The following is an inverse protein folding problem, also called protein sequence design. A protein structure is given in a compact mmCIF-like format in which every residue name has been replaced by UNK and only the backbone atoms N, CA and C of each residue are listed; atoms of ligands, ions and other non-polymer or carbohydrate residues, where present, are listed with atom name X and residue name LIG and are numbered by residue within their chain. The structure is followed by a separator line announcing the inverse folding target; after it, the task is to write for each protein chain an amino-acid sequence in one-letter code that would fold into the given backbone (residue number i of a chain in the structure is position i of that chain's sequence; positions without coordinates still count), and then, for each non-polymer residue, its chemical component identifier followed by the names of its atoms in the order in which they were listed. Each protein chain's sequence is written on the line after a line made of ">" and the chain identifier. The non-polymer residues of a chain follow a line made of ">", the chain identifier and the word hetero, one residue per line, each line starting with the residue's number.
data_IF_035853757125
#
_entry.id   IF_035853757125
#
_cell.length_a   1.000
_cell.length_b   1.000
_cell.length_c   1.000
_cell.angle_alpha   90.00
_cell.angle_beta   90.00
_cell.angle_gamma   90.00
#
_symmetry.space_group_name_H-M   'P 1'
#
loop_
_entity.id
_entity.type
_entity.pdbx_description
1 polymer ?
#
# COMPACT_ATOMS: atom_id res chain seq x y z
N UNK A 1 20.77 29.14 -16.76
CA UNK A 1 20.04 29.79 -15.68
C UNK A 1 19.40 28.69 -15.06
N UNK A 2 19.88 28.73 -13.68
CA UNK A 2 19.14 27.48 -12.80
C UNK A 2 17.55 28.41 -12.97
N UNK A 3 16.61 26.90 -13.41
CA UNK A 3 15.58 27.05 -13.20
C UNK A 3 14.88 27.13 -11.30
N UNK A 4 13.79 28.02 -11.43
CA UNK A 4 13.06 28.84 -9.75
C UNK A 4 13.00 26.91 -9.82
N UNK A 5 13.15 26.84 -8.25
CA UNK A 5 12.70 25.43 -7.73
C UNK A 5 11.40 25.37 -7.54
N UNK A 6 10.99 26.38 -7.49
CA UNK A 6 9.38 26.28 -7.48
C UNK A 6 8.62 26.30 -8.59
N UNK A 7 9.44 26.80 -10.01
CA UNK A 7 8.59 26.63 -11.11
C UNK A 7 7.87 25.24 -11.16
N UNK A 8 8.35 24.49 -10.99
CA UNK A 8 7.36 22.86 -11.55
C UNK A 8 6.09 23.09 -10.56
N UNK A 9 6.24 23.41 -9.22
CA UNK A 9 4.81 23.09 -8.37
C UNK A 9 4.31 24.41 -8.42
N UNK A 10 4.28 25.29 -9.40
CA UNK A 10 3.82 26.38 -9.73
C UNK A 10 3.06 26.47 -11.43
N UNK A 11 3.51 24.83 -11.41
CA UNK A 11 2.69 24.99 -13.16
C UNK A 11 1.17 24.61 -13.37
N UNK A 12 0.67 26.24 -14.12
CA UNK A 12 -0.76 26.16 -14.21
C UNK A 12 -1.57 25.24 -15.03
N UNK A 13 -0.97 24.29 -15.75
CA UNK A 13 -1.38 23.06 -16.04
C UNK A 13 -0.86 21.36 -15.87
N UNK A 14 -1.64 21.07 -14.51
CA UNK A 14 -1.24 19.99 -13.70
C UNK A 14 -0.91 19.14 -14.84
N UNK A 15 -1.92 18.54 -15.95
CA UNK A 15 -1.96 17.30 -16.76
C UNK A 15 -0.44 17.93 -17.52
N UNK A 16 0.29 18.93 -17.40
CA UNK A 16 1.69 18.52 -18.25
C UNK A 16 3.16 18.60 -17.16
N UNK A 17 2.73 18.96 -15.95
CA UNK A 17 3.95 18.37 -14.85
C UNK A 17 4.91 17.59 -15.47
N UNK A 18 4.16 16.24 -15.78
CA UNK A 18 4.73 14.89 -16.31
C UNK A 18 6.07 15.48 -17.22
N UNK A 19 5.40 16.04 -18.41
CA UNK A 19 5.91 16.31 -19.61
C UNK A 19 7.20 17.24 -19.15
N UNK A 20 7.00 18.51 -18.63
CA UNK A 20 7.71 19.37 -18.13
C UNK A 20 8.85 18.43 -17.26
N UNK A 21 8.67 17.70 -16.23
CA UNK A 21 9.84 16.99 -15.61
C UNK A 21 10.56 16.08 -16.85
N UNK A 22 9.98 15.75 -17.69
CA UNK A 22 11.01 15.14 -18.55
C UNK A 22 12.06 15.77 -19.33
N UNK A 23 11.14 17.09 -20.10
CA UNK A 23 11.70 18.30 -20.78
C UNK A 23 12.99 18.67 -20.07
N UNK A 24 12.77 19.19 -18.69
CA UNK A 24 14.14 19.44 -18.22
C UNK A 24 15.33 18.54 -17.74
N UNK A 25 14.31 17.26 -17.27
CA UNK A 25 15.36 16.17 -17.11
C UNK A 25 16.39 15.82 -18.38
N UNK A 26 15.82 16.06 -19.24
CA UNK A 26 16.60 15.71 -21.02
C UNK A 26 17.79 17.17 -20.99
N UNK A 27 17.32 18.37 -20.98
CA UNK A 27 17.69 19.20 -21.02
C UNK A 27 19.51 19.75 -19.97
N UNK A 28 18.82 19.00 -18.88
CA UNK A 28 19.67 19.31 -17.93
C UNK A 28 20.71 17.87 -17.67
N UNK A 29 20.31 16.34 -18.47
CA UNK A 29 20.99 15.45 -18.60
C UNK A 29 21.96 15.33 -19.62
N UNK A 30 21.60 15.60 -21.02
CA UNK A 30 22.17 15.94 -22.01
C UNK A 30 21.83 14.45 -22.52
N UNK A 31 20.82 14.17 -22.08
CA UNK A 31 20.73 12.24 -22.67
C UNK A 31 18.91 12.28 -22.61
N UNK A 32 18.19 11.36 -23.60
CA UNK A 32 16.78 11.07 -23.93
C UNK A 32 16.74 10.43 -22.13
N UNK A 33 15.13 11.00 -22.01
CA UNK A 33 14.55 10.20 -20.70
C UNK A 33 13.39 10.03 -20.53
N UNK A 34 12.65 9.23 -19.81
CA UNK A 34 11.03 9.04 -20.04
C UNK A 34 10.66 9.05 -18.65
N UNK A 35 9.61 9.26 -17.97
CA UNK A 35 8.92 8.99 -16.85
C UNK A 35 8.05 7.92 -16.95
N UNK A 36 8.93 7.03 -15.55
CA UNK A 36 7.66 5.80 -15.69
C UNK A 36 7.01 5.75 -14.19
N UNK A 37 5.66 5.22 -14.38
CA UNK A 37 4.99 4.94 -12.50
C UNK A 37 4.67 3.36 -12.78
N UNK A 38 4.60 3.00 -11.13
CA UNK A 38 4.38 1.55 -11.17
C UNK A 38 2.94 1.46 -11.34
N UNK A 39 2.53 0.19 -12.16
CA UNK A 39 1.02 -0.53 -12.60
C UNK A 39 0.47 -0.64 -11.13
N UNK A 40 -0.88 -0.44 -11.21
CA UNK A 40 -1.65 -1.06 -9.55
C UNK A 40 -1.36 -2.57 -9.64
N UNK A 41 -1.73 -3.30 -10.15
CA UNK A 41 -0.52 -5.17 -9.63
C UNK A 41 0.66 -4.83 -9.23
N UNK A 42 1.58 -3.70 -8.61
CA UNK A 42 2.85 -3.68 -8.97
C UNK A 42 3.65 -4.64 -9.66
N UNK A 43 3.68 -5.33 -10.61
CA UNK A 43 4.22 -6.19 -11.99
C UNK A 43 5.13 -5.16 -12.26
N UNK A 44 4.70 -4.03 -13.29
CA UNK A 44 5.54 -3.29 -14.01
C UNK A 44 5.56 -2.21 -13.83
N UNK A 45 6.41 -1.22 -14.21
CA UNK A 45 6.65 0.22 -14.82
C UNK A 45 5.46 0.44 -15.93
N UNK A 46 5.19 1.68 -16.11
CA UNK A 46 4.40 1.85 -16.63
C UNK A 46 4.93 3.54 -17.44
N UNK A 47 4.91 3.75 -18.95
CA UNK A 47 5.77 4.93 -19.49
C UNK A 47 4.41 5.83 -19.56
N UNK A 48 5.19 7.09 -18.56
CA UNK A 48 3.96 8.43 -18.55
C UNK A 48 4.18 9.03 -20.03
N UNK A 49 5.37 9.25 -19.81
CA UNK A 49 5.32 10.30 -20.96
C UNK A 49 7.49 10.12 -21.31
N UNK A 50 7.98 10.92 -22.61
CA UNK A 50 9.17 10.90 -22.77
C UNK A 50 9.73 10.73 -23.99
N UNK A 51 10.97 10.23 -24.45
CA UNK A 51 11.15 9.22 -25.27
C UNK A 51 11.15 8.14 -26.00
N UNK A 52 10.62 7.89 -27.26
CA UNK A 52 10.06 6.61 -27.68
C UNK A 52 10.92 5.72 -28.05
N UNK A 53 12.42 5.89 -27.23
CA UNK A 53 13.50 4.64 -27.88
C UNK A 53 13.36 4.25 -26.76
N UNK A 54 12.53 4.67 -25.55
CA UNK A 54 12.37 3.73 -24.22
C UNK A 54 11.27 2.76 -24.31
N UNK A 55 11.51 1.77 -23.50
CA UNK A 55 10.66 0.72 -23.75
C UNK A 55 8.95 1.17 -22.90
N UNK A 56 7.39 0.89 -23.59
CA UNK A 56 6.72 1.46 -23.02
C UNK A 56 6.03 0.82 -21.61
N UNK A 57 6.33 -0.32 -21.36
CA UNK A 57 6.57 -1.27 -19.91
C UNK A 57 7.74 -1.87 -19.86
N UNK A 58 8.02 -2.21 -18.71
CA UNK A 58 8.77 -3.23 -18.11
C UNK A 58 8.93 -3.72 -16.86
N UNK A 59 8.99 -5.01 -17.09
CA UNK A 59 8.56 -5.73 -16.23
C UNK A 59 9.30 -5.58 -14.89
N UNK A 60 8.71 -5.94 -13.63
CA UNK A 60 9.23 -5.55 -11.96
C UNK A 60 8.34 -6.46 -11.03
N UNK A 61 9.10 -6.94 -10.37
CA UNK A 61 8.90 -8.20 -9.15
C UNK A 61 8.88 -7.29 -8.11
N UNK A 62 9.04 -6.09 -7.81
CA UNK A 62 9.27 -5.51 -6.40
C UNK A 62 8.65 -4.30 -6.02
N UNK A 63 7.55 -3.93 -6.74
CA UNK A 63 6.73 -3.12 -6.47
C UNK A 63 5.85 -3.05 -5.48
N UNK A 64 5.28 -2.27 -4.72
CA UNK A 64 4.20 -2.86 -3.79
C UNK A 64 3.11 -1.66 -4.42
N UNK A 65 2.22 -2.79 -4.96
CA UNK A 65 1.17 -1.65 -5.81
C UNK A 65 1.86 -1.02 -6.66
N UNK A 66 1.16 0.74 -7.08
CA UNK A 66 1.81 1.43 -7.78
C UNK A 66 3.05 1.84 -7.10
N UNK A 67 3.58 1.65 -5.99
CA UNK A 67 4.48 2.70 -5.29
C UNK A 67 5.83 1.68 -5.11
N UNK A 68 7.20 2.64 -5.40
CA UNK A 68 8.30 1.97 -5.50
C UNK A 68 8.96 2.58 -4.47
N UNK A 69 10.00 1.43 -4.05
CA UNK A 69 10.63 1.38 -2.65
C UNK A 69 11.44 2.32 -3.10
N UNK A 70 12.09 3.07 -2.77
CA UNK A 70 13.26 3.97 -2.70
C UNK A 70 14.72 2.84 -2.67
N UNK A 71 14.28 2.27 -1.76
CA UNK A 71 16.01 0.90 -1.52
C UNK A 71 15.92 0.40 -2.99
N UNK A 72 14.88 -0.08 -4.00
CA UNK A 72 14.91 -1.00 -4.80
C UNK A 72 15.29 -0.47 -5.98
N UNK A 73 15.64 0.79 -6.10
CA UNK A 73 16.06 1.94 -7.38
C UNK A 73 17.37 0.66 -8.40
N UNK A 74 18.33 0.10 -7.30
CA UNK A 74 19.29 -0.95 -8.12
C UNK A 74 18.86 -2.26 -8.66
N UNK A 75 17.41 -3.11 -8.13
CA UNK A 75 16.92 -3.76 -8.72
C UNK A 75 15.96 -3.51 -10.17
N UNK A 76 15.67 -2.11 -10.11
CA UNK A 76 14.96 -1.84 -11.50
C UNK A 76 15.95 -1.37 -12.41
N UNK A 77 17.03 -0.89 -12.13
CA UNK A 77 18.51 -0.40 -13.09
C UNK A 77 18.89 -1.96 -13.85
N UNK A 78 18.74 -3.16 -13.02
CA UNK A 78 19.02 -4.63 -13.66
C UNK A 78 18.07 -5.09 -14.72
N UNK A 79 16.84 -4.06 -14.43
CA UNK A 79 15.62 -4.41 -15.69
C UNK A 79 15.59 -3.82 -16.77
N UNK A 80 16.50 -2.79 -16.63
CA UNK A 80 16.72 -2.02 -18.13
C UNK A 80 17.77 -2.45 -18.96
N UNK A 81 17.43 -1.34 -20.42
CA UNK A 81 18.24 -1.64 -21.20
C UNK A 81 20.08 -1.09 -20.93
N UNK A 82 20.76 -2.66 -21.24
CA UNK A 82 21.65 -1.70 -21.36
C UNK A 82 22.25 0.03 -21.48
N UNK A 83 23.30 0.27 -20.08
CA UNK A 83 23.45 1.97 -20.42
C UNK A 83 22.64 2.41 -19.65
N UNK A 84 21.04 2.08 -19.30
CA UNK A 84 20.15 3.18 -18.62
C UNK A 84 20.57 3.38 -17.39
N UNK A 85 20.42 4.61 -16.85
CA UNK A 85 20.46 5.23 -15.63
C UNK A 85 18.85 5.49 -14.99
N UNK A 86 18.72 4.77 -13.98
CA UNK A 86 17.38 5.03 -13.16
C UNK A 86 17.68 6.04 -11.87
N UNK A 87 16.14 6.68 -11.99
CA UNK A 87 16.63 7.62 -10.51
C UNK A 87 15.18 7.66 -10.29
N UNK A 88 14.84 7.30 -8.97
CA UNK A 88 13.46 7.21 -8.36
C UNK A 88 13.00 8.70 -7.56
N UNK A 89 12.01 8.93 -8.21
CA UNK A 89 11.70 10.16 -7.77
C UNK A 89 11.10 10.31 -6.07
N UNK A 90 11.80 10.23 -5.56
CA UNK A 90 11.56 10.00 -3.74
C UNK A 90 11.16 11.01 -2.94
N UNK A 91 9.97 10.82 -2.27
CA UNK A 91 9.37 11.89 -0.90
C UNK A 91 9.52 10.62 0.31
N UNK A 92 9.59 11.49 0.99
CA UNK A 92 9.00 10.05 2.73
C UNK A 92 9.20 9.07 2.23
N UNK A 93 10.03 8.44 1.25
CA UNK A 93 10.72 6.94 1.55
C UNK A 93 10.08 5.78 0.42
N UNK A 94 8.98 6.81 -0.37
CA UNK A 94 8.42 6.11 -1.10
C UNK A 94 8.95 6.87 -2.59
N UNK A 95 8.85 6.33 -3.83
CA UNK A 95 9.08 6.84 -5.13
C UNK A 95 7.24 6.77 -5.55
N UNK A 96 6.85 7.83 -6.07
CA UNK A 96 5.47 7.58 -7.10
C UNK A 96 5.89 7.33 -8.73
N UNK A 97 6.78 7.40 -9.21
CA UNK A 97 7.45 7.21 -10.30
C UNK A 97 9.02 7.36 -10.59
N UNK A 98 9.64 6.80 -11.35
CA UNK A 98 10.87 7.11 -12.25
C UNK A 98 11.31 7.91 -13.16
N UNK A 99 12.18 8.42 -13.39
CA UNK A 99 12.99 8.86 -14.39
C UNK A 99 14.08 7.78 -14.82
N UNK A 100 14.02 7.46 -16.25
CA UNK A 100 15.04 6.44 -16.81
C UNK A 100 15.60 7.45 -18.17
N UNK A 101 16.92 7.70 -17.87
CA UNK A 101 17.81 8.34 -19.14
C UNK A 101 18.11 6.71 -20.05
N UNK A 102 17.97 6.95 -21.23
CA UNK A 102 18.41 5.98 -21.98
C UNK A 102 20.75 6.00 -22.26
N UNK A 103 21.01 6.93 -21.23
CA UNK A 103 22.56 6.77 -20.76
C UNK A 103 22.77 7.50 -19.27
N UNK A 104 23.98 7.56 -18.97
CA UNK A 104 24.60 8.45 -17.98
C UNK A 104 24.16 10.03 -17.97
N UNK A 105 23.38 10.54 -17.00
CA UNK A 105 23.40 12.22 -17.10
C UNK A 105 24.73 12.56 -17.05
N UNK A 106 24.76 13.40 -17.67
CA UNK A 106 25.72 14.35 -17.90
C UNK A 106 26.17 16.03 -16.82
N UNK A 107 25.35 16.09 -16.35
CA UNK A 107 24.50 17.26 -15.38
C UNK A 107 24.18 16.90 -14.10
N UNK A 108 23.94 17.78 -13.27
CA UNK A 108 23.29 17.23 -11.71
C UNK A 108 21.83 17.14 -11.50
N UNK A 109 21.00 16.13 -11.80
CA UNK A 109 19.92 16.07 -11.67
C UNK A 109 18.98 15.99 -10.45
N UNK A 110 20.02 16.01 -8.92
CA UNK A 110 19.57 15.41 -8.32
C UNK A 110 18.54 16.50 -7.41
N UNK A 111 18.91 18.14 -7.68
CA UNK A 111 17.57 18.59 -7.45
C UNK A 111 16.66 18.85 -8.57
N UNK A 112 16.74 18.54 -9.73
CA UNK A 112 15.65 18.17 -10.44
C UNK A 112 14.59 17.08 -9.45
N UNK A 113 15.29 15.93 -9.09
CA UNK A 113 14.92 14.95 -8.67
C UNK A 113 13.75 14.91 -7.33
N UNK A 114 14.22 15.79 -6.72
CA UNK A 114 13.12 15.96 -5.14
C UNK A 114 12.42 17.12 -5.68
N UNK A 115 12.76 17.98 -6.60
CA UNK A 115 11.31 19.08 -6.43
C UNK A 115 10.28 18.37 -7.29
N UNK A 116 10.86 17.16 -8.64
CA UNK A 116 9.65 16.61 -9.72
C UNK A 116 8.93 15.47 -8.72
N UNK A 117 9.56 14.97 -7.62
CA UNK A 117 8.72 13.85 -6.71
C UNK A 117 7.85 15.06 -5.71
N UNK A 118 8.20 16.22 -5.73
CA UNK A 118 7.14 16.62 -4.59
C UNK A 118 6.18 17.12 -5.56
N UNK A 119 6.08 17.85 -6.52
CA UNK A 119 5.47 18.43 -8.11
C UNK A 119 4.16 17.09 -8.00
N UNK A 120 4.63 15.57 -9.00
CA UNK A 120 3.94 14.91 -9.13
C UNK A 120 2.77 14.31 -7.98
N UNK A 121 3.36 14.53 -6.68
CA UNK A 121 2.88 14.28 -5.23
C UNK A 121 1.48 15.23 -5.33
N UNK A 122 2.13 16.28 -5.59
CA UNK A 122 1.04 17.43 -5.46
C UNK A 122 -0.24 17.50 -6.37
N UNK A 123 0.44 17.22 -7.50
CA UNK A 123 -0.59 17.32 -9.08
C UNK A 123 -1.32 16.18 -8.70
N UNK A 124 -0.86 15.16 -8.12
CA UNK A 124 -1.70 13.74 -8.09
C UNK A 124 -3.25 13.83 -7.84
N UNK A 125 -3.65 15.23 -6.88
CA UNK A 125 -4.74 15.28 -6.54
C UNK A 125 -6.17 16.21 -7.19
N UNK A 126 -4.98 16.51 -8.35
CA UNK A 126 -5.83 17.45 -9.64
C UNK A 126 -6.04 17.01 -10.93
N UNK A 127 -5.21 15.82 -11.18
CA UNK A 127 -5.13 14.96 -12.47
C UNK A 127 -5.28 13.62 -12.19
N UNK A 128 -5.99 12.81 -13.43
CA UNK A 128 -6.16 11.76 -13.92
C UNK A 128 -4.75 11.20 -14.57
N UNK A 129 -3.45 12.22 -14.62
CA UNK A 129 -2.21 11.72 -15.41
C UNK A 129 -1.65 10.60 -14.95
N UNK A 130 -1.12 10.42 -13.50
CA UNK A 130 -0.58 9.64 -13.46
C UNK A 130 -1.59 7.84 -13.15
N UNK A 131 -2.58 8.36 -12.42
CA UNK A 131 -3.58 6.92 -12.15
C UNK A 131 -3.90 6.56 -13.79
N UNK A 132 -4.16 7.32 -14.31
CA UNK A 132 -4.12 6.38 -15.72
C UNK A 132 -3.32 5.85 -16.55
N UNK A 133 -2.40 6.22 -16.32
CA UNK A 133 -0.76 5.45 -16.57
C UNK A 133 -0.79 4.18 -16.00
N UNK A 134 -0.81 4.18 -14.94
CA UNK A 134 -0.65 3.04 -14.04
C UNK A 134 -1.78 1.76 -14.42
N UNK A 135 -2.85 2.17 -14.96
CA UNK A 135 -3.60 1.43 -15.69
C UNK A 135 -3.49 0.04 -16.93
N UNK A 136 -3.36 -1.31 -16.95
CA UNK A 136 -2.88 -1.40 -18.14
C UNK A 136 -4.22 -2.31 -18.56
N UNK A 137 -5.49 -2.12 -17.36
CA UNK A 137 -6.49 -2.56 -18.51
C UNK A 137 -8.16 -1.69 -17.67
N UNK A 138 -8.87 -1.93 -18.00
CA UNK A 138 -10.05 -0.62 -16.92
C UNK A 138 -10.48 -1.73 -15.64
N UNK A 139 -10.60 -1.01 -14.35
CA UNK A 139 -10.96 -1.18 -13.03
C UNK A 139 -12.19 -1.31 -13.31
N UNK A 140 -12.99 -2.19 -12.16
CA UNK A 140 -14.49 -2.25 -11.78
C UNK A 140 -14.55 -1.27 -11.09
N UNK A 141 -16.01 -0.44 -11.00
CA UNK A 141 -16.40 0.48 -10.22
C UNK A 141 -16.14 -0.07 -8.74
N UNK A 142 -15.82 -0.79 -8.32
CA UNK A 142 -15.85 -1.15 -6.73
C UNK A 142 -14.04 -1.16 -6.72
N UNK A 143 -12.97 -1.42 -7.93
CA UNK A 143 -11.52 -1.31 -7.51
C UNK A 143 -11.50 0.34 -7.39
N UNK A 144 -11.80 0.77 -8.35
CA UNK A 144 -11.90 2.30 -8.69
C UNK A 144 -12.16 3.23 -6.94
N UNK A 145 -12.94 2.89 -6.63
CA UNK A 145 -13.11 2.95 -4.83
C UNK A 145 -12.22 2.57 -4.11
N UNK A 146 -11.74 1.30 -3.74
CA UNK A 146 -10.86 1.14 -3.31
C UNK A 146 -9.84 1.85 -3.20
N UNK A 147 -8.89 1.92 -4.48
CA UNK A 147 -8.02 2.60 -4.67
C UNK A 147 -8.00 4.25 -4.53
N UNK A 148 -9.10 4.73 -4.81
CA UNK A 148 -8.99 6.06 -4.21
C UNK A 148 -9.16 6.31 -2.70
N UNK A 149 -9.86 5.18 -1.87
CA UNK A 149 -9.78 5.30 -0.13
C UNK A 149 -8.23 4.68 0.26
N UNK A 150 -7.11 4.05 -0.59
CA UNK A 150 -6.40 3.47 0.00
C UNK A 150 -5.35 4.83 0.28
N UNK A 151 -4.57 4.45 1.32
CA UNK A 151 -3.58 5.62 2.02
C UNK A 151 -2.45 4.92 1.18
N UNK A 152 -1.12 5.94 1.27
CA UNK A 152 -0.13 5.81 0.80
C UNK A 152 0.39 4.50 1.24
N UNK A 153 1.14 3.42 -0.15
CA UNK A 153 1.46 1.81 0.31
C UNK A 153 2.81 2.16 1.01
N UNK A 154 3.53 3.33 1.16
CA UNK A 154 4.91 3.18 2.17
C UNK A 154 4.70 4.44 2.90
N UNK A 155 4.57 4.02 4.64
CA UNK A 155 4.88 5.17 5.37
C UNK A 155 5.65 5.44 6.21
N UNK A 156 6.15 6.29 6.86
CA UNK A 156 7.16 6.36 8.21
C UNK A 156 6.07 6.98 9.12
N UNK A 157 5.76 6.07 10.38
CA UNK A 157 5.42 6.52 12.13
C UNK A 157 6.95 6.69 12.69
N UNK A 158 6.18 6.98 13.90
CA UNK A 158 7.07 7.68 14.70
C UNK A 158 8.18 6.35 15.39
N UNK A 159 9.33 6.11 14.93
CA UNK A 159 9.75 4.73 15.30
C UNK A 159 9.43 3.45 14.65
N UNK A 160 8.57 3.59 13.28
CA UNK A 160 7.93 2.60 12.35
C UNK A 160 8.16 2.95 11.36
N UNK A 161 8.29 1.97 10.43
CA UNK A 161 7.93 1.67 8.56
C UNK A 161 6.94 0.96 8.83
N UNK A 162 5.86 1.46 7.79
CA UNK A 162 4.52 0.81 7.39
C UNK A 162 5.03 0.35 5.57
N UNK A 163 4.27 -0.62 5.61
CA UNK A 163 4.14 -1.33 3.67
C UNK A 163 2.42 -1.89 3.89
N UNK A 164 1.81 -1.49 2.50
CA UNK A 164 0.55 -2.27 3.15
C UNK A 164 -0.19 -2.36 1.46
N UNK A 165 -0.92 -3.37 0.67
CA UNK A 165 -1.41 -3.69 -0.22
C UNK A 165 -2.08 -4.19 -0.22
N UNK A 166 -3.29 -3.93 -1.33
CA UNK A 166 -4.50 -5.34 -2.07
C UNK A 166 -4.00 -5.95 -3.11
N UNK A 167 -4.75 -6.55 -3.28
CA UNK A 167 -4.47 -7.96 -4.64
C UNK A 167 -6.61 -8.40 -5.03
N UNK A 168 -6.46 -8.11 -6.00
CA UNK A 168 -6.25 -7.91 -7.00
C UNK A 168 -6.68 -6.42 -7.43
N UNK A 169 -6.04 -5.23 -7.82
CA UNK A 169 -6.40 -3.70 -8.03
C UNK A 169 -7.05 -3.69 -9.05
N UNK A 170 -8.01 -4.64 -9.34
CA UNK A 170 -8.31 -4.43 -10.72
C UNK A 170 -10.17 -4.87 -10.46
N UNK A 171 -10.49 -5.59 -9.77
CA UNK A 171 -11.51 -6.22 -9.84
C UNK A 171 -12.48 -6.26 -8.43
N UNK A 172 -12.55 -7.01 -7.44
CA UNK A 172 -12.66 -7.19 -6.16
C UNK A 172 -12.99 -5.91 -5.66
N UNK A 173 -13.06 -5.55 -4.02
CA UNK A 173 -13.29 -4.39 -3.60
C UNK A 173 -14.13 -4.88 -2.23
N UNK A 174 -14.09 -5.14 -1.22
CA UNK A 174 -14.80 -5.82 0.28
C UNK A 174 -13.74 -4.86 1.18
N UNK A 175 -12.00 -5.22 1.09
CA UNK A 175 -11.18 -4.89 1.95
C UNK A 175 -11.06 -3.11 2.13
N UNK A 176 -10.87 -2.89 2.87
CA UNK A 176 -10.03 -1.69 3.14
C UNK A 176 -8.60 -1.91 3.50
N UNK A 177 -7.96 -0.94 3.56
CA UNK A 177 -6.67 -0.96 4.61
C UNK A 177 -6.31 0.91 4.80
N UNK A 178 -6.02 1.03 5.85
CA UNK A 178 -5.83 2.11 6.41
C UNK A 178 -4.52 2.18 7.50
N UNK A 179 -4.02 3.57 7.13
CA UNK A 179 -2.91 3.86 8.51
C UNK A 179 -2.79 5.44 8.31
N UNK A 180 -2.29 6.31 9.54
CA UNK A 180 -2.29 7.42 9.73
C UNK A 180 -1.21 7.76 10.84
N UNK A 181 -0.14 8.80 11.03
CA UNK A 181 0.90 9.20 11.20
C UNK A 181 0.15 10.38 12.14
N UNK A 182 0.96 9.94 13.50
CA UNK A 182 0.01 10.51 14.53
C UNK A 182 1.72 11.51 15.16
N UNK A 183 1.43 12.55 16.22
CA UNK A 183 2.46 12.50 17.35
C UNK A 183 2.88 11.58 18.21
N UNK A 184 3.77 10.86 18.01
CA UNK A 184 4.07 9.71 19.08
C UNK A 184 4.00 8.38 18.57
N UNK A 185 3.40 8.36 17.29
CA UNK A 185 2.84 6.94 16.31
C UNK A 185 2.05 7.01 15.47
N UNK A 186 0.90 6.24 15.56
CA UNK A 186 -0.07 6.05 14.75
C UNK A 186 -0.89 4.93 14.76
N UNK A 187 -2.08 4.91 14.14
CA UNK A 187 -3.15 3.73 13.39
C UNK A 187 -2.79 3.14 12.10
N UNK A 188 -2.99 2.26 12.39
CA UNK A 188 -3.33 0.97 11.40
C UNK A 188 -4.80 0.15 11.27
N UNK A 189 -5.47 -0.02 10.57
CA UNK A 189 -6.71 -0.90 10.22
C UNK A 189 -6.13 -1.83 8.97
N UNK A 190 -6.88 -3.03 8.69
CA UNK A 190 -7.10 -3.84 7.83
C UNK A 190 -8.93 -4.12 8.00
N UNK A 191 -9.55 -4.46 7.01
CA UNK A 191 -10.93 -4.74 7.45
C UNK A 191 -11.56 -5.49 5.99
N UNK A 192 -12.37 -6.06 5.88
CA UNK A 192 -13.49 -7.32 5.02
C UNK A 192 -14.91 -6.66 5.29
N UNK A 193 -15.28 -6.70 4.57
CA UNK A 193 -16.65 -6.42 4.29
C UNK A 193 -17.48 -7.43 3.85
N UNK A 194 -18.37 -8.25 3.75
CA UNK A 194 -18.94 -9.34 3.48
C UNK A 194 -19.43 -8.88 2.09
N UNK A 195 -19.13 -10.35 0.97
CA UNK A 195 -19.65 -10.03 -0.24
C UNK A 195 -18.62 -9.40 -1.08
N UNK A 196 -18.63 -9.06 -2.38
CA UNK A 196 -17.93 -8.47 -3.61
C UNK A 196 -18.80 -7.60 -4.01
N UNK A 197 -17.83 -7.06 -5.04
CA UNK A 197 -18.00 -5.80 -5.91
C UNK A 197 -18.93 -4.60 -5.34
N UNK A 198 -19.46 -3.86 -6.19
CA UNK A 198 -20.06 -2.44 -5.68
C UNK A 198 -20.67 -2.04 -4.59
N UNK A 199 -21.22 -3.47 -4.23
CA UNK A 199 -22.12 -3.37 -2.49
C UNK A 199 -20.95 -3.13 -1.37
N UNK A 200 -20.37 -4.41 -1.20
CA UNK A 200 -18.88 -4.59 -0.47
C UNK A 200 -18.42 -3.67 -0.57
N UNK A 201 -17.70 -3.00 -1.07
CA UNK A 201 -16.73 -1.09 -1.72
C UNK A 201 -17.77 -0.38 -0.84
N UNK A 202 -18.93 -0.48 -1.18
CA UNK A 202 -19.91 1.08 0.03
C UNK A 202 -19.68 0.66 0.93
N UNK A 203 -19.51 -0.48 1.45
CA UNK A 203 -19.87 -0.87 2.74
C UNK A 203 -18.64 -0.63 3.26
N UNK A 204 -17.91 -0.86 2.58
CA UNK A 204 -16.12 -0.52 3.34
C UNK A 204 -15.75 0.89 3.09
N UNK A 205 -16.20 1.68 1.95
CA UNK A 205 -16.17 2.67 2.34
C UNK A 205 -17.02 3.37 3.36
N UNK A 206 -17.87 3.14 3.67
CA UNK A 206 -18.81 4.14 4.69
C UNK A 206 -18.16 3.56 6.01
N UNK A 207 -17.60 2.13 6.18
CA UNK A 207 -16.87 2.09 7.21
C UNK A 207 -15.60 2.41 7.79
N UNK A 208 -14.65 2.96 6.78
CA UNK A 208 -13.59 3.30 6.70
C UNK A 208 -13.91 4.66 7.22
N UNK A 209 -14.80 5.51 6.62
CA UNK A 209 -15.22 6.44 6.87
C UNK A 209 -15.48 6.93 8.41
N UNK A 210 -16.20 6.25 9.15
CA UNK A 210 -16.79 6.20 10.22
C UNK A 210 -15.29 5.94 11.17
N UNK A 211 -14.62 4.70 10.77
CA UNK A 211 -13.19 4.71 11.05
C UNK A 211 -11.78 5.83 11.67
N UNK A 212 -11.92 6.50 10.61
CA UNK A 212 -11.40 7.57 9.87
C UNK A 212 -11.59 9.05 10.99
N UNK A 213 -12.85 9.15 10.82
CA UNK A 213 -13.84 10.38 11.64
C UNK A 213 -13.65 10.48 13.31
N UNK A 214 -13.88 9.11 14.04
CA UNK A 214 -13.51 8.32 15.33
C UNK A 214 -12.12 9.11 15.51
N UNK A 215 -10.89 8.15 15.14
CA UNK A 215 -9.62 8.57 14.64
C UNK A 215 -9.41 10.21 14.87
N UNK A 216 -10.29 11.18 13.60
CA UNK A 216 -9.97 12.54 13.83
C UNK A 216 -10.32 13.16 15.02
N UNK A 217 -11.65 12.99 15.48
CA UNK A 217 -12.30 13.19 16.77
C UNK A 217 -11.45 12.68 18.13
N UNK A 218 -9.96 11.65 18.18
CA UNK A 218 -9.47 12.22 18.59
C UNK A 218 -10.38 10.92 19.66
N UNK A 219 -11.07 9.98 19.18
CA UNK A 219 -11.51 8.86 19.85
C UNK A 219 -10.58 7.31 20.04
N UNK A 220 -10.85 6.64 20.47
CA UNK A 220 -9.77 5.31 21.13
C UNK A 220 -10.09 4.32 19.85
N UNK A 221 -9.39 3.16 20.02
CA UNK A 221 -9.73 1.66 18.95
C UNK A 221 -11.43 1.12 19.61
N UNK A 222 -11.89 1.50 20.42
CA UNK A 222 -12.89 0.86 21.24
C UNK A 222 -14.41 1.96 20.43
N UNK A 223 -13.60 2.74 20.32
CA UNK A 223 -14.55 4.11 19.91
C UNK A 223 -15.01 3.76 18.03
N UNK A 224 -13.89 3.69 17.76
CA UNK A 224 -13.83 3.38 16.40
C UNK A 224 -14.34 1.77 15.84
N UNK A 225 -14.11 0.92 17.00
CA UNK A 225 -15.37 -0.40 16.08
C UNK A 225 -16.69 -0.21 16.87
N UNK A 226 -16.77 0.47 17.65
CA UNK A 226 -18.62 1.06 17.86
C UNK A 226 -18.79 1.85 16.28
N UNK A 227 -18.11 2.60 16.42
CA UNK A 227 -18.69 3.86 15.35
C UNK A 227 -18.64 2.95 13.76
N UNK A 228 -17.58 2.04 13.75
CA UNK A 228 -17.64 1.23 12.22
C UNK A 228 -19.45 0.58 12.53
N UNK A 229 -19.50 -0.10 13.89
CA UNK A 229 -20.68 -0.79 13.93
C UNK A 229 -21.95 -0.64 13.78
N UNK A 230 -22.01 0.89 14.40
CA UNK A 230 -23.48 2.02 13.99
C UNK A 230 -23.52 2.00 12.56
N UNK A 231 -22.17 2.38 11.77
CA UNK A 231 -22.54 2.80 10.86
C UNK A 231 -23.02 2.14 9.43
N UNK A 232 -22.93 0.49 9.86
CA UNK A 232 -22.55 -0.68 8.86
C UNK A 232 -24.24 -0.93 9.15
N UNK A 233 -24.78 -0.97 10.82
CA UNK A 233 -26.11 -1.34 10.80
C UNK A 233 -26.67 -0.06 10.33
N UNK A 234 -26.67 1.21 10.42
CA UNK A 234 -27.44 2.18 9.87
C UNK A 234 -27.79 2.14 8.12
N UNK A 235 -26.87 0.85 7.55
CA UNK A 235 -27.14 0.86 5.79
C UNK A 235 -29.08 -0.19 5.55
N UNK A 236 -29.48 -0.52 7.16
CA UNK A 236 -30.33 -1.41 7.19
C UNK A 236 -30.39 -2.53 6.11
N UNK A 237 -29.53 -2.99 5.78
CA UNK A 237 -29.58 -4.02 4.51
C UNK A 237 -29.14 -5.73 5.37
N UNK A 238 -30.01 -6.39 4.99
CA UNK A 238 -29.79 -7.89 5.39
C UNK A 238 -28.56 -8.55 5.35
N UNK A 239 -27.87 -9.36 6.21
CA UNK A 239 -26.74 -9.84 6.15
C UNK A 239 -25.82 -9.51 5.98
N UNK A 240 -25.37 -8.46 6.34
CA UNK A 240 -24.36 -7.42 6.30
C UNK A 240 -23.62 -7.32 7.41
N UNK A 241 -22.03 -7.49 7.25
CA UNK A 241 -21.16 -7.34 8.42
C UNK A 241 -19.79 -6.98 8.08
N UNK A 242 -18.82 -7.22 8.56
CA UNK A 242 -17.06 -6.70 8.34
C UNK A 242 -16.94 -7.33 9.12
N UNK A 243 -15.83 -7.88 8.95
CA UNK A 243 -14.14 -7.88 9.73
C UNK A 243 -13.25 -7.63 9.86
N UNK A 244 -12.87 -7.17 11.30
CA UNK A 244 -11.80 -6.14 10.83
C UNK A 244 -10.61 -6.14 12.14
N UNK A 245 -9.36 -5.79 11.87
CA UNK A 245 -8.12 -5.37 12.71
C UNK A 245 -7.95 -3.93 12.65
N UNK A 246 -8.31 -3.41 14.12
CA UNK A 246 -7.70 -1.86 14.34
C UNK A 246 -6.76 -1.94 15.40
N UNK A 247 -5.58 -1.20 15.27
CA UNK A 247 -4.27 -1.08 16.02
C UNK A 247 -4.23 0.70 16.01
N UNK A 248 -3.22 0.83 17.34
CA UNK A 248 -2.58 1.96 17.12
C UNK A 248 -1.06 1.43 18.02
N UNK A 249 -0.16 2.34 17.31
CA UNK A 249 1.14 2.28 17.38
C UNK A 249 1.82 3.07 18.30
N UNK A 250 2.54 3.26 19.56
CA UNK A 250 3.30 4.04 20.12
C UNK A 250 4.80 3.88 20.12
N UNK A 251 5.44 4.86 19.04
CA UNK A 251 6.63 4.53 19.04
C UNK A 251 7.62 4.80 19.74
N UNK A 252 7.46 5.57 20.97
CA UNK A 252 8.60 5.86 22.14
C UNK A 252 8.38 4.50 23.03
N UNK A 253 7.30 3.74 22.87
CA UNK A 253 7.39 2.73 23.74
C UNK A 253 7.14 1.20 22.76
N UNK A 254 7.41 1.45 21.69
CA UNK A 254 7.05 0.60 20.55
C UNK A 254 6.16 -0.67 20.64
N UNK A 255 4.91 -0.45 21.30
CA UNK A 255 3.70 -0.97 21.74
C UNK A 255 2.83 -0.82 20.54
N UNK A 256 2.42 -1.49 20.24
CA UNK A 256 1.18 -2.03 19.33
C UNK A 256 0.05 -2.15 20.14
N UNK A 257 -0.95 -1.36 20.39
CA UNK A 257 -2.54 -1.96 20.62
C UNK A 257 -3.46 -2.45 19.66
N UNK A 258 -4.30 -3.42 19.93
CA UNK A 258 -5.07 -3.75 18.65
C UNK A 258 -6.21 -4.52 18.97
N UNK A 259 -7.41 -4.07 18.60
CA UNK A 259 -9.14 -4.96 18.45
C UNK A 259 -8.84 -5.95 17.21
N UNK A 260 -9.58 -6.83 17.67
CA UNK A 260 -9.62 -8.00 16.20
C UNK A 260 -11.16 -8.00 16.44
N UNK A 261 -11.72 -7.99 15.54
CA UNK A 261 -13.40 -7.93 15.24
C UNK A 261 -13.79 -8.98 14.16
N UNK A 262 -13.15 -10.11 14.58
CA UNK A 262 -13.66 -11.49 13.66
C UNK A 262 -12.89 -12.03 12.60
N UNK A 263 -11.38 -11.01 12.63
CA UNK A 263 -10.59 -10.74 11.55
C UNK A 263 -9.56 -11.81 11.90
N UNK A 264 -8.51 -12.51 10.89
CA UNK A 264 -7.41 -13.35 10.89
C UNK A 264 -6.54 -11.98 12.20
N UNK A 265 -6.25 -13.47 13.48
CA UNK A 265 -4.95 -12.37 14.09
C UNK A 265 -4.00 -11.86 13.67
N UNK A 266 -3.48 -10.84 14.34
CA UNK A 266 -2.09 -9.92 14.12
C UNK A 266 -1.34 -11.20 14.64
N UNK A 267 -0.10 -10.77 13.65
CA UNK A 267 1.15 -12.03 13.86
C UNK A 267 2.04 -10.96 14.00
N UNK A 268 3.20 -11.81 13.97
CA UNK A 268 4.49 -11.30 14.76
C UNK A 268 5.50 -12.43 13.74
N UNK A 269 6.27 -11.81 12.98
CA UNK A 269 7.19 -12.63 12.49
C UNK A 269 8.57 -12.00 12.84
N UNK A 270 9.54 -12.98 13.14
CA UNK A 270 11.30 -12.68 13.57
C UNK A 270 12.00 -13.63 12.73
N UNK A 271 13.18 -13.36 12.47
CA UNK A 271 13.64 -14.35 11.57
C UNK A 271 14.27 -15.05 12.13
N UNK A 272 14.54 -15.62 13.76
CA UNK A 272 15.13 -16.71 14.05
C UNK A 272 13.91 -17.12 14.99
N UNK A 273 12.39 -16.68 15.25
CA UNK A 273 11.67 -17.23 16.33
C UNK A 273 10.64 -17.86 15.27
N UNK A 274 10.45 -17.35 14.22
CA UNK A 274 9.05 -17.59 13.25
C UNK A 274 8.44 -16.67 13.10
N UNK A 275 6.96 -17.38 12.96
CA UNK A 275 5.57 -16.49 12.92
C UNK A 275 5.03 -17.20 14.24
N UNK A 276 4.58 -15.99 14.95
CA UNK A 276 3.25 -16.45 15.79
C UNK A 276 2.61 -15.16 16.20
N UNK A 277 1.30 -15.52 16.40
CA UNK A 277 -0.03 -15.12 16.24
C UNK A 277 0.16 -14.24 17.68
N UNK A 278 -0.86 -12.94 17.81
CA UNK A 278 -0.76 -11.99 19.00
C UNK A 278 -2.10 -12.26 19.73
N UNK A 279 -1.95 -12.74 21.07
CA UNK A 279 -3.41 -13.13 21.33
C UNK A 279 -4.01 -12.00 22.12
N UNK A 280 -5.44 -12.11 22.46
CA UNK A 280 -6.64 -11.29 22.88
C UNK A 280 -6.59 -9.82 21.58
N UNK A 281 -7.40 -9.15 22.46
CA UNK A 281 -8.47 -7.96 21.67
C UNK A 281 -9.18 -8.78 20.92
N UNK A 282 -9.94 -9.99 21.31
CA UNK A 282 -10.87 -10.31 20.51
C UNK A 282 -12.38 -9.89 20.32
N UNK A 283 -13.33 -9.75 19.54
CA UNK A 283 -14.60 -10.27 19.57
C UNK A 283 -14.94 -10.36 18.33
N UNK A 284 -16.68 -9.81 18.29
CA UNK A 284 -17.66 -10.72 17.22
C UNK A 284 -16.78 -9.19 15.61
N UNK A 285 -17.39 -9.84 14.88
CA UNK A 285 -17.75 -9.49 13.30
C UNK A 285 -18.67 -8.10 13.77
N UNK A 286 -18.43 -6.92 12.55
CA UNK A 286 -19.08 -5.05 13.49
C UNK A 286 -20.05 -5.49 12.02
N UNK A 287 -21.54 -4.80 12.70
CA UNK A 287 -22.36 -4.98 11.90
C UNK A 287 -24.00 -5.52 11.65
N UNK A 288 -23.32 -6.22 12.67
CA UNK A 288 -24.46 -7.48 13.38
C UNK A 288 -25.03 -6.95 14.54
N UNK A 289 -26.51 -6.58 14.84
CA UNK A 289 -27.62 -5.89 15.65
C UNK A 289 -27.59 -6.93 16.80
N UNK A 290 -27.32 -8.32 17.06
CA UNK A 290 -27.08 -9.28 17.96
C UNK A 290 -25.64 -9.27 18.88
N UNK A 291 -24.64 -8.30 18.27
CA UNK A 291 -23.38 -8.76 19.01
C UNK A 291 -22.97 -7.00 19.07
N UNK A 292 -22.21 -7.24 20.26
CA UNK A 292 -21.82 -6.26 20.90
C UNK A 292 -19.95 -5.96 20.17
N UNK A 293 -20.01 -4.47 19.68
CA UNK A 293 -18.39 -4.95 19.16
C UNK A 293 -17.48 -4.58 20.52
N UNK A 294 -16.28 -5.41 20.12
CA UNK A 294 -15.27 -5.44 21.66
C UNK A 294 -14.90 -4.30 21.82
N UNK A 295 -14.36 -4.05 23.23
CA UNK A 295 -13.98 -2.76 24.34
C UNK A 295 -12.82 -2.74 24.36
N UNK A 296 -12.43 -4.12 24.80
CA UNK A 296 -11.11 -4.26 25.59
C UNK A 296 -10.05 -4.55 24.30
N UNK A 297 -9.25 -4.04 24.38
CA UNK A 297 -8.14 -3.91 23.44
C UNK A 297 -7.14 -5.06 24.20
N UNK A 298 -5.70 -5.51 23.06
CA UNK A 298 -4.79 -6.19 23.71
C UNK A 298 -3.56 -5.29 23.67
N UNK A 299 -2.48 -5.50 24.05
CA UNK A 299 -1.34 -4.69 23.54
C UNK A 299 -0.09 -5.63 23.69
N UNK A 300 0.69 -5.33 23.02
CA UNK A 300 2.26 -5.98 23.26
C UNK A 300 3.46 -5.37 22.68
N UNK A 301 4.61 -5.15 23.18
CA UNK A 301 5.57 -4.29 23.12
C UNK A 301 6.18 -5.36 21.83
N UNK A 302 6.54 -4.81 20.66
CA UNK A 302 7.17 -5.53 19.37
C UNK A 302 8.63 -5.21 19.27
N UNK A 303 9.30 -6.13 19.46
CA UNK A 303 10.94 -6.04 19.69
C UNK A 303 11.35 -4.95 18.41
N UNK A 304 12.72 -4.40 18.31
CA UNK A 304 13.68 -4.95 17.06
C UNK A 304 14.04 -6.31 16.25
N UNK A 305 13.69 -5.77 15.13
CA UNK A 305 13.67 -6.82 14.19
C UNK A 305 12.18 -7.58 14.25
N UNK A 306 11.26 -7.91 14.92
CA UNK A 306 10.40 -8.43 14.79
C UNK A 306 9.39 -7.29 13.95
N UNK A 307 8.45 -8.02 12.53
CA UNK A 307 7.44 -7.54 11.90
C UNK A 307 6.09 -7.50 12.73
N UNK A 308 4.99 -6.62 12.52
CA UNK A 308 3.91 -7.16 12.99
C UNK A 308 2.96 -7.08 11.57
N UNK A 309 2.42 -8.38 11.34
CA UNK A 309 2.12 -8.79 10.20
C UNK A 309 0.20 -9.00 9.80
N UNK A 310 -0.42 -7.99 9.13
CA UNK A 310 -1.58 -8.07 9.13
C UNK A 310 -2.19 -8.32 8.40
N UNK A 311 -3.05 -9.77 7.84
CA UNK A 311 -3.48 -9.76 6.61
C UNK A 311 -5.11 -10.52 6.79
N UNK A 312 -6.24 -9.95 5.38
CA UNK A 312 -7.64 -10.27 5.55
C UNK A 312 -6.78 -12.23 5.19
N UNK A 313 -8.37 -12.59 5.25
CA UNK A 313 -8.51 -13.69 4.47
C UNK A 313 -8.28 -14.29 3.59
N UNK A 314 -8.36 -13.29 2.22
CA UNK A 314 -8.08 -13.85 0.67
C UNK A 314 -6.50 -14.12 1.06
N UNK A 315 -5.36 -13.93 1.69
CA UNK A 315 -4.10 -14.29 2.15
C UNK A 315 -3.92 -15.61 2.51
N UNK A 316 -4.83 -15.91 3.48
CA UNK A 316 -4.21 -16.95 3.87
C UNK A 316 -5.28 -18.91 3.14
N UNK A 317 -6.84 -18.14 2.71
CA UNK A 317 -7.27 -18.98 2.01
C UNK A 317 -6.81 -18.95 0.40
N UNK A 318 -6.16 -18.69 -0.13
CA UNK A 318 -5.64 -18.43 -1.32
C UNK A 318 -5.06 -19.89 -1.60
N UNK A 319 -5.68 -20.38 -2.37
CA UNK A 319 -5.43 -22.11 -2.81
C UNK A 319 -5.68 -22.56 -4.59
N UNK A 320 -4.86 -23.15 -4.76
CA UNK A 320 -4.82 -24.18 -6.24
C UNK A 320 -6.27 -24.97 -5.75
N UNK A 321 -7.23 -25.30 -7.44
CA UNK A 321 -7.70 -25.99 -7.47
C UNK A 321 -7.51 -27.60 -6.68
N UNK A 322 -8.13 -28.04 -5.46
CA UNK A 322 -7.60 -29.73 -4.66
C UNK A 322 -6.41 -28.88 -4.12
N UNK A 323 -5.93 -28.29 -3.76
CA UNK A 323 -4.75 -27.95 -3.13
C UNK A 323 -5.05 -27.60 -1.63
N UNK A 324 -3.60 -27.35 -0.91
CA UNK A 324 -4.04 -26.73 0.36
C UNK A 324 -3.95 -25.20 0.15
N UNK A 325 -4.69 -24.45 1.33
CA UNK A 325 -4.43 -23.21 1.31
C UNK A 325 -3.16 -22.57 1.48
N UNK A 326 -2.61 -21.50 0.91
CA UNK A 326 -1.67 -20.85 1.66
C UNK A 326 -1.53 -20.71 3.35
N UNK A 327 -2.15 -20.04 3.74
CA UNK A 327 -2.74 -20.25 5.25
C UNK A 327 -1.10 -19.45 5.90
N UNK A 328 -1.29 -19.87 7.38
CA UNK A 328 0.11 -19.49 7.95
C UNK A 328 1.29 -19.92 7.43
N UNK A 329 1.08 -21.69 6.80
CA UNK A 329 2.36 -21.98 6.94
C UNK A 329 3.46 -21.10 5.32
N UNK A 330 2.05 -20.74 4.70
CA UNK A 330 2.75 -20.26 3.18
C UNK A 330 3.42 -18.88 3.12
N UNK A 331 2.30 -18.18 4.60
CA UNK A 331 3.02 -17.16 5.16
C UNK A 331 4.21 -16.87 5.60
N UNK A 332 4.41 -18.14 6.75
CA UNK A 332 5.83 -18.10 7.42
C UNK A 332 7.02 -18.33 6.57
N UNK A 333 6.58 -19.65 4.90
CA UNK A 333 7.58 -19.38 3.93
C UNK A 333 7.83 -18.26 3.13
N UNK A 334 6.90 -17.51 2.88
CA UNK A 334 7.05 -16.38 2.53
C UNK A 334 7.85 -15.40 2.89
N UNK A 335 7.86 -15.28 4.23
CA UNK A 335 8.50 -14.07 4.87
C UNK A 335 9.79 -14.97 5.53
N UNK A 336 10.22 -15.73 5.66
CA UNK A 336 11.77 -16.83 6.01
C UNK A 336 12.50 -16.61 4.24
N UNK A 337 11.79 -16.48 3.04
CA UNK A 337 12.40 -16.03 2.12
C UNK A 337 13.26 -14.36 2.02
N UNK A 338 12.66 -14.04 3.13
CA UNK A 338 13.94 -12.63 2.87
C UNK A 338 14.86 -12.13 3.14
N UNK A 339 15.40 -11.65 1.94
CA UNK A 339 17.33 -11.73 2.50
C UNK A 339 17.16 -10.63 3.46
N UNK A 340 16.42 -9.25 3.84
CA UNK A 340 16.27 -8.43 4.31
C UNK A 340 15.22 -7.79 4.79
N UNK A 341 14.92 -8.09 6.32
CA UNK A 341 13.49 -8.13 7.06
C UNK A 341 13.16 -6.43 6.81
N UNK A 342 12.03 -5.94 6.37
CA UNK A 342 11.68 -4.52 6.50
C UNK A 342 9.98 -4.64 6.12
N UNK A 343 9.26 -3.81 6.39
CA UNK A 343 7.86 -3.30 6.30
C UNK A 343 7.73 -4.23 5.02
N UNK A 344 8.74 -3.23 3.88
CA UNK A 344 8.40 -3.28 2.19
C UNK A 344 8.59 -5.11 1.75
N UNK A 345 9.66 -5.29 2.36
CA UNK A 345 10.11 -6.68 1.72
C UNK A 345 9.09 -7.78 2.36
N UNK A 346 8.91 -7.58 3.58
CA UNK A 346 7.19 -8.56 4.17
C UNK A 346 6.53 -8.67 3.33
N UNK A 347 5.59 -7.19 2.86
CA UNK A 347 4.74 -7.04 2.38
C UNK A 347 4.83 -7.74 0.61
N UNK A 348 5.85 -7.03 -0.03
CA UNK A 348 6.11 -7.78 -1.37
C UNK A 348 6.03 -9.30 -1.13
N UNK A 349 6.77 -9.77 -0.22
CA UNK A 349 6.99 -11.69 0.31
C UNK A 349 5.72 -11.89 0.25
N UNK A 350 4.79 -11.46 0.92
CA UNK A 350 3.32 -12.21 1.07
C UNK A 350 2.45 -11.86 0.13
N UNK A 351 2.54 -11.13 -0.71
CA UNK A 351 1.66 -10.56 -1.71
C UNK A 351 2.12 -11.57 -3.32
N UNK A 352 3.44 -11.74 -3.05
CA UNK A 352 4.31 -12.58 -3.83
C UNK A 352 4.12 -13.98 -4.06
N UNK A 353 4.34 -14.37 -2.32
CA UNK A 353 3.59 -16.03 -2.09
C UNK A 353 2.02 -16.22 -2.67
N UNK A 354 1.41 -15.38 -2.79
CA UNK A 354 -0.26 -15.23 -2.43
C UNK A 354 -0.01 -15.06 -4.58
N UNK A 355 0.36 -14.76 -5.24
CA UNK A 355 0.43 -14.53 -6.54
C UNK A 355 0.91 -16.02 -7.10
N UNK A 356 1.54 -16.57 -6.38
CA UNK A 356 2.87 -17.64 -7.16
C UNK A 356 1.56 -19.12 -6.54
N UNK A 357 0.96 -18.95 -5.80
CA UNK A 357 0.46 -19.97 -5.16
C UNK A 357 -0.43 -20.94 -6.26
N UNK A 358 -1.10 -19.83 -7.21
CA UNK A 358 -2.21 -20.60 -8.10
C UNK A 358 -1.98 -19.25 -9.27
N UNK A 359 -1.69 -19.89 -10.33
CA UNK A 359 -1.91 -18.75 -11.74
C UNK A 359 -3.46 -19.05 -11.78
N UNK A 360 -4.45 -18.60 -10.93
CA UNK A 360 -5.55 -18.20 -11.48
C UNK A 360 -6.27 -17.26 -10.86
N UNK A 361 -7.41 -16.27 -10.96
CA UNK A 361 -7.71 -15.60 -10.66
C UNK A 361 -7.70 -15.16 -8.92
N UNK A 362 -7.85 -14.23 -8.55
CA UNK A 362 -7.92 -14.20 -6.83
C UNK A 362 -9.68 -14.34 -6.60
N UNK A 363 -9.93 -14.76 -5.65
CA UNK A 363 -11.91 -15.01 -5.33
C UNK A 363 -12.25 -14.31 -4.71
N UNK A 364 -11.10 -13.57 -3.64
CA UNK A 364 -11.54 -12.66 -2.76
C UNK A 364 -9.90 -11.50 -3.30
N UNK A 365 -10.26 -10.51 -1.94
CA UNK A 365 -9.12 -9.08 -1.84
C UNK A 365 -8.24 -10.05 -0.78
N UNK A 366 -6.74 -9.74 -1.09
CA UNK A 366 -5.72 -10.67 -0.41
C UNK A 366 -4.88 -9.56 0.19
N UNK A 367 -5.50 -8.74 1.26
CA UNK A 367 -5.14 -7.57 1.74
C UNK A 367 -3.61 -7.79 2.84
N UNK A 368 -2.48 -6.83 2.69
CA UNK A 368 -1.30 -6.87 3.90
C UNK A 368 -0.85 -5.67 3.66
N UNK A 369 -0.98 -5.61 5.39
CA UNK A 369 0.01 -4.28 6.29
C UNK A 369 0.74 -4.88 7.03
N UNK A 370 2.15 -4.23 7.03
CA UNK A 370 3.22 -4.68 7.65
C UNK A 370 3.62 -3.34 8.25
N UNK A 371 3.90 -3.48 9.87
CA UNK A 371 4.56 -2.31 10.49
C UNK A 371 6.04 -2.94 10.99
N UNK A 372 7.42 -2.60 10.56
CA UNK A 372 8.58 -2.78 11.35
C UNK A 372 9.02 -1.95 12.33
N UNK A 373 9.43 -1.96 13.34
CA UNK A 373 10.04 -1.04 14.10
C UNK A 373 11.21 -0.33 13.71
N UNK A 374 11.50 0.84 13.70
CA UNK A 374 12.74 1.46 13.53
C UNK A 374 13.84 2.01 14.55
#
# INVERSE_FOLDING_TARGET
>A
MASDPLELLEEPTLARVAQRIVDEAQATAGAPAALYVGDLDGRSLRRVTGDDGLPDQLESTQLIGPEIPASHAAALALAMPQGATVLPLTLRGRALSVLVFSGPPTGDVGALVARSAAALELAERYTDLLASARRHRACSAAAELQQDLMPPRIARLEGAEVACSILPAYDVGGDWIDHSAMAGGGWLGVADAVGKGPQASAISAIALGAYRATRRGGGDLADAAQSIHAAVLALELPDIFMSAVLASWDGPSSTLTWLRCGHPAPMVWHADRGLRELEGGDGPVLGLERLDPPSEAASATIAPGELVVLVSDGVLERTAPGGEPFGEDGLRLALAGMHAPSAIAAASAVLQGVATTYDGPLRDDASVVVLAPV
#
